data_IF_849619944688
#
_entry.id   IF_849619944688
#
_cell.length_a   1.000
_cell.length_b   1.000
_cell.length_c   1.000
_cell.angle_alpha   90.00
_cell.angle_beta   90.00
_cell.angle_gamma   90.00
#
_symmetry.space_group_name_H-M   'P 1'
#
loop_
_entity.id
_entity.type
_entity.pdbx_description
1 polymer ?
#
# COMPACT_ATOMS: atom_id res chain seq x y z
N UNK A 1 -81.13 -25.90 29.71
CA UNK A 1 -78.97 -26.13 29.40
C UNK A 1 -78.99 -25.67 28.96
N UNK A 2 -77.87 -24.08 29.39
CA UNK A 2 -77.30 -23.22 28.05
C UNK A 2 -75.61 -24.05 27.94
N UNK A 3 -75.58 -24.44 26.54
CA UNK A 3 -73.86 -24.07 26.75
C UNK A 3 -73.18 -22.85 26.39
N UNK A 4 -72.22 -23.29 27.12
CA UNK A 4 -70.95 -21.80 26.94
C UNK A 4 -70.27 -22.25 26.07
N UNK A 5 -70.05 -21.27 24.93
CA UNK A 5 -69.09 -21.15 24.02
C UNK A 5 -67.59 -20.75 24.05
N UNK A 6 -66.80 -21.08 24.69
CA UNK A 6 -65.51 -20.31 25.04
C UNK A 6 -65.06 -19.93 23.91
N UNK A 7 -64.29 -18.66 23.26
CA UNK A 7 -63.80 -17.87 22.61
C UNK A 7 -62.24 -18.34 22.51
N UNK A 8 -61.40 -19.25 21.78
CA UNK A 8 -60.00 -19.50 20.91
C UNK A 8 -59.69 -18.07 20.77
N UNK A 9 -58.65 -17.63 21.84
CA UNK A 9 -58.02 -16.47 21.41
C UNK A 9 -56.76 -17.10 20.82
N UNK A 10 -56.22 -16.74 19.18
CA UNK A 10 -55.08 -16.88 18.70
C UNK A 10 -54.30 -15.57 19.14
N UNK A 11 -53.50 -16.23 19.88
CA UNK A 11 -52.38 -15.14 19.85
C UNK A 11 -51.39 -15.20 18.90
N UNK A 12 -51.33 -14.37 17.98
CA UNK A 12 -50.29 -14.20 16.77
C UNK A 12 -48.88 -13.70 17.46
N UNK A 13 -48.27 -14.46 17.87
CA UNK A 13 -46.82 -13.55 18.09
C UNK A 13 -45.50 -13.56 17.06
N UNK A 14 -45.85 -12.06 16.57
CA UNK A 14 -45.29 -11.28 15.92
C UNK A 14 -43.51 -11.55 16.19
N UNK A 15 -42.80 -12.44 15.34
CA UNK A 15 -41.28 -12.51 15.53
C UNK A 15 -40.67 -11.58 14.66
N UNK A 16 -40.74 -10.07 15.50
CA UNK A 16 -39.78 -8.86 14.73
C UNK A 16 -38.54 -9.58 14.57
N UNK A 17 -38.07 -9.75 13.30
CA UNK A 17 -36.55 -10.16 12.77
C UNK A 17 -35.80 -8.80 12.84
N UNK A 18 -35.28 -8.42 13.83
CA UNK A 18 -34.36 -7.12 13.76
C UNK A 18 -32.85 -8.14 12.66
N UNK A 19 -33.03 -7.14 11.24
CA UNK A 19 -31.88 -7.55 10.44
C UNK A 19 -30.88 -6.35 11.00
N UNK A 20 -29.89 -7.17 11.80
CA UNK A 20 -29.01 -6.77 12.24
C UNK A 20 -27.85 -6.58 10.80
N UNK A 21 -28.23 -5.32 10.48
CA UNK A 21 -27.30 -4.65 9.37
C UNK A 21 -25.54 -4.64 9.37
N UNK A 22 -25.03 -5.41 9.78
CA UNK A 22 -23.06 -4.91 10.26
C UNK A 22 -22.76 -4.47 9.22
N UNK A 23 -22.70 -2.80 9.47
CA UNK A 23 -21.41 -1.89 8.32
C UNK A 23 -20.72 -2.90 7.93
N UNK A 24 -21.02 -2.79 6.65
CA UNK A 24 -19.73 -4.14 5.94
C UNK A 24 -19.18 -2.82 5.63
N UNK A 25 -17.32 -2.80 6.60
CA UNK A 25 -16.46 -1.58 6.41
C UNK A 25 -15.73 -1.97 5.20
N UNK A 26 -15.95 -0.94 4.16
CA UNK A 26 -16.33 -0.83 2.57
C UNK A 26 -14.11 -0.74 2.82
N UNK A 27 -13.91 -1.72 2.98
CA UNK A 27 -11.96 -2.00 2.65
C UNK A 27 -12.03 -0.89 1.40
N UNK A 28 -11.09 -0.11 1.86
CA UNK A 28 -10.62 1.08 0.52
C UNK A 28 -10.06 0.03 -0.24
N UNK A 29 -10.10 -0.24 -1.58
CA UNK A 29 -9.43 -0.85 -2.57
C UNK A 29 -8.87 -0.09 -3.45
N UNK A 30 -6.91 -0.74 -3.26
CA UNK A 30 -5.97 0.30 -3.73
C UNK A 30 -6.54 -0.05 -5.13
N UNK A 31 -5.93 1.59 -5.99
CA UNK A 31 -6.03 1.57 -7.38
C UNK A 31 -4.84 2.10 -7.86
N UNK A 32 -3.83 1.43 -9.15
CA UNK A 32 -2.97 1.42 -9.86
C UNK A 32 -3.14 2.83 -10.46
N UNK A 33 -2.31 3.76 -10.21
CA UNK A 33 -2.13 5.55 -10.83
C UNK A 33 -1.36 5.03 -12.45
N UNK A 34 -1.91 5.33 -13.47
CA UNK A 34 -1.07 5.14 -14.93
C UNK A 34 -1.26 6.59 -15.88
N UNK A 35 -0.34 6.65 -16.82
CA UNK A 35 -0.72 7.77 -17.53
C UNK A 35 -0.31 9.33 -16.95
N UNK A 36 -0.83 10.26 -17.05
CA UNK A 36 -1.21 11.27 -16.70
C UNK A 36 -1.35 11.40 -15.35
N UNK A 37 -2.36 10.51 -14.58
CA UNK A 37 -2.18 10.80 -12.83
C UNK A 37 -1.10 10.55 -12.07
N UNK A 38 0.16 9.36 -13.15
CA UNK A 38 0.65 8.99 -11.93
C UNK A 38 1.97 9.90 -12.08
N UNK A 39 1.72 10.72 -13.24
CA UNK A 39 2.76 11.74 -14.06
C UNK A 39 2.99 13.22 -13.13
N UNK A 40 1.25 13.28 -12.46
CA UNK A 40 0.92 14.49 -11.54
C UNK A 40 1.07 13.94 -10.11
N UNK A 41 1.33 12.96 -9.59
CA UNK A 41 1.74 12.93 -8.48
C UNK A 41 3.45 12.26 -8.37
N UNK A 42 3.73 11.84 -8.89
CA UNK A 42 5.31 11.36 -8.59
C UNK A 42 6.37 12.93 -8.77
N UNK A 43 6.74 13.53 -7.81
CA UNK A 43 7.44 14.16 -7.79
C UNK A 43 8.83 14.29 -8.89
N UNK A 44 9.52 15.18 -9.50
CA UNK A 44 10.19 15.21 -10.29
C UNK A 44 12.00 14.99 -10.11
N UNK A 45 12.09 14.86 -8.99
CA UNK A 45 13.49 15.06 -8.10
C UNK A 45 13.28 14.62 -6.61
N UNK A 46 13.68 14.09 -6.53
CA UNK A 46 13.37 14.09 -4.61
C UNK A 46 15.23 14.33 -3.35
N UNK A 47 14.99 14.79 -2.53
CA UNK A 47 15.98 14.78 -1.45
C UNK A 47 16.39 13.71 -0.68
N UNK A 48 17.18 13.48 -0.70
CA UNK A 48 17.79 12.39 0.36
C UNK A 48 19.35 12.76 0.64
N UNK A 49 19.71 12.96 2.31
CA UNK A 49 21.20 12.98 2.86
C UNK A 49 21.94 14.23 2.20
N UNK A 50 20.74 15.06 1.78
CA UNK A 50 21.90 16.47 1.76
C UNK A 50 22.08 16.91 -0.04
N UNK A 51 21.59 16.51 -0.29
CA UNK A 51 21.25 15.90 -2.09
C UNK A 51 19.60 15.95 -2.88
N UNK A 52 19.21 16.85 -3.94
CA UNK A 52 18.43 16.17 -4.37
C UNK A 52 18.96 15.67 -6.00
N UNK A 53 17.75 14.50 -6.12
CA UNK A 53 18.42 13.70 -7.22
C UNK A 53 17.34 13.18 -8.22
N UNK A 54 17.27 13.67 -9.66
CA UNK A 54 16.14 13.64 -10.20
C UNK A 54 15.58 11.79 -10.56
N UNK A 55 14.14 12.23 -10.17
CA UNK A 55 13.26 10.83 -10.28
C UNK A 55 13.76 10.38 -11.92
N UNK A 56 13.55 9.01 -11.84
CA UNK A 56 13.31 7.93 -13.26
C UNK A 56 12.40 7.61 -13.71
N UNK A 57 10.99 8.73 -13.93
CA UNK A 57 9.64 8.76 -14.05
C UNK A 57 9.51 7.03 -14.77
N UNK A 58 9.61 5.90 -15.59
CA UNK A 58 9.67 5.07 -15.78
C UNK A 58 9.83 3.80 -15.27
N UNK A 59 10.68 4.08 -13.68
CA UNK A 59 10.71 3.19 -12.98
C UNK A 59 9.90 3.81 -11.47
N UNK A 60 8.78 4.71 -11.81
CA UNK A 60 8.19 4.82 -10.59
C UNK A 60 6.55 4.49 -11.04
N UNK A 61 5.87 4.24 -9.68
CA UNK A 61 4.77 3.81 -9.46
C UNK A 61 3.53 4.58 -8.91
N UNK A 62 2.54 4.72 -8.72
CA UNK A 62 1.69 5.04 -7.23
C UNK A 62 0.60 4.17 -7.20
N UNK A 63 0.01 4.43 -5.96
CA UNK A 63 -1.33 3.65 -5.86
C UNK A 63 -2.12 4.35 -4.84
N UNK A 64 -3.62 4.38 -4.92
CA UNK A 64 -4.35 5.20 -4.37
C UNK A 64 -5.11 4.34 -3.88
N UNK A 65 -5.59 4.38 -2.20
CA UNK A 65 -6.55 3.30 -1.48
C UNK A 65 -7.45 4.58 -1.09
N UNK A 66 -8.90 4.24 -1.35
CA UNK A 66 -10.29 5.04 -1.08
C UNK A 66 -9.71 6.17 -2.40
N UNK A 67 -10.19 7.34 -1.95
CA UNK A 67 -10.52 8.56 -2.59
C UNK A 67 -9.10 9.69 -2.52
N UNK A 68 -8.23 9.12 -0.99
CA UNK A 68 -7.41 10.52 -1.28
C UNK A 68 -6.19 9.83 -0.44
N UNK A 69 -6.02 8.93 -0.35
CA UNK A 69 -4.76 7.79 0.18
C UNK A 69 -3.97 7.46 -0.85
N UNK A 70 -2.54 8.51 -1.00
CA UNK A 70 -1.53 7.75 -1.92
C UNK A 70 -0.18 7.33 -1.44
N UNK A 71 0.18 5.98 -2.05
CA UNK A 71 1.72 5.79 -2.10
C UNK A 71 2.05 5.70 -3.33
N UNK A 72 3.65 6.29 -3.23
CA UNK A 72 3.58 6.80 -4.64
C UNK A 72 5.63 6.28 -4.38
N UNK A 73 6.01 6.13 -5.05
CA UNK A 73 7.20 5.30 -4.79
C UNK A 73 8.24 5.30 -6.35
N UNK A 74 9.39 5.78 -6.76
CA UNK A 74 10.32 6.28 -7.73
C UNK A 74 11.53 6.08 -7.59
N UNK A 75 12.49 5.23 -8.46
CA UNK A 75 13.68 5.45 -8.21
C UNK A 75 14.17 6.82 -8.99
N UNK A 76 15.17 6.80 -8.51
CA UNK A 76 16.10 8.16 -8.35
C UNK A 76 17.81 8.41 -9.11
N UNK A 77 17.74 8.97 -9.50
CA UNK A 77 19.18 8.63 -10.70
C UNK A 77 20.33 8.49 -9.07
N UNK A 78 20.87 7.76 -8.68
CA UNK A 78 22.02 7.96 -7.29
C UNK A 78 23.20 8.10 -8.18
N UNK A 79 23.43 8.50 -9.35
CA UNK A 79 25.03 8.42 -9.61
C UNK A 79 26.17 9.36 -8.77
N UNK A 80 24.98 10.80 -8.37
CA UNK A 80 25.44 11.75 -7.34
C UNK A 80 26.09 11.41 -5.75
N UNK A 81 25.44 10.20 -5.55
CA UNK A 81 25.92 9.49 -4.23
C UNK A 81 27.02 8.92 -3.63
N UNK A 82 27.63 8.53 -2.55
CA UNK A 82 28.90 7.98 -2.57
C UNK A 82 28.32 6.38 -2.42
N UNK A 83 29.64 5.70 -3.08
CA UNK A 83 29.18 4.34 -3.11
C UNK A 83 28.38 3.52 -2.13
N UNK A 84 28.60 3.82 -0.56
CA UNK A 84 27.81 3.47 0.71
C UNK A 84 26.41 3.98 0.35
N UNK A 85 26.08 4.94 0.02
CA UNK A 85 24.49 5.21 -0.24
C UNK A 85 23.97 4.59 -1.00
N UNK A 86 24.82 4.65 -2.22
CA UNK A 86 23.87 4.02 -3.28
C UNK A 86 23.95 1.98 -2.94
N UNK A 87 24.64 1.69 -2.03
CA UNK A 87 24.38 0.12 -1.84
C UNK A 87 23.20 0.04 -1.16
N UNK A 88 22.06 0.83 -0.44
CA UNK A 88 21.07 0.64 0.18
C UNK A 88 20.27 1.69 0.05
N UNK A 89 20.25 2.85 -1.42
CA UNK A 89 19.11 3.92 -1.62
C UNK A 89 19.02 3.60 -3.32
N UNK A 90 17.82 3.20 -3.81
CA UNK A 90 17.36 3.43 -5.31
C UNK A 90 16.37 4.64 -5.30
N UNK A 91 15.81 4.77 -3.93
CA UNK A 91 14.62 6.08 -4.44
C UNK A 91 13.95 5.98 -3.39
N UNK A 92 12.79 6.92 -3.80
CA UNK A 92 12.06 7.58 -2.56
C UNK A 92 10.70 6.64 -2.54
N UNK A 93 9.64 6.41 -1.36
CA UNK A 93 8.77 6.05 -0.78
C UNK A 93 7.59 7.19 0.25
N UNK A 94 6.78 7.77 -0.66
CA UNK A 94 6.14 8.79 0.07
C UNK A 94 4.56 8.23 0.04
N UNK A 95 4.23 8.30 1.57
CA UNK A 95 2.72 7.95 2.10
C UNK A 95 2.08 8.80 2.67
N UNK A 96 1.18 9.24 2.14
CA UNK A 96 -0.17 10.80 2.76
C UNK A 96 -0.57 9.69 3.92
N UNK A 97 -1.02 8.46 4.30
CA UNK A 97 -1.29 7.97 5.28
C UNK A 97 -0.64 6.76 5.96
N UNK A 98 -1.01 6.46 7.38
CA UNK A 98 -0.37 5.51 7.71
C UNK A 98 -0.60 4.12 6.76
N UNK A 99 0.32 3.07 6.63
CA UNK A 99 0.29 1.81 5.80
C UNK A 99 0.49 0.98 6.39
N UNK A 100 0.64 -0.75 6.19
CA UNK A 100 1.33 -1.52 6.70
C UNK A 100 2.24 -1.99 5.37
N UNK A 101 3.35 -2.64 5.57
CA UNK A 101 4.03 -2.63 4.27
C UNK A 101 4.77 -4.34 4.76
N UNK A 102 4.25 -4.84 4.56
CA UNK A 102 4.69 -6.48 4.79
C UNK A 102 4.56 -6.84 6.43
N UNK A 103 3.35 -6.40 6.57
CA UNK A 103 2.65 -6.46 8.04
C UNK A 103 2.91 -5.63 9.02
N UNK A 104 3.77 -4.77 8.83
CA UNK A 104 4.59 -3.88 9.35
C UNK A 104 4.09 -2.63 9.04
N UNK A 105 4.29 -1.72 10.51
CA UNK A 105 3.37 -0.37 9.92
C UNK A 105 4.73 1.14 9.72
N UNK A 106 4.45 1.52 8.47
CA UNK A 106 5.00 2.55 8.10
C UNK A 106 3.71 3.95 8.20
N UNK A 107 4.30 4.90 8.92
CA UNK A 107 3.58 6.24 9.43
C UNK A 107 3.60 6.92 8.05
N UNK A 108 3.03 8.16 7.77
CA UNK A 108 2.71 8.71 6.76
C UNK A 108 4.10 9.84 6.96
N UNK A 109 4.43 9.67 5.48
CA UNK A 109 6.24 10.34 5.19
C UNK A 109 6.27 10.16 3.92
N UNK A 110 7.92 10.94 4.14
CA UNK A 110 8.81 10.78 3.08
C UNK A 110 10.11 10.06 3.34
N UNK A 111 10.39 8.91 2.60
CA UNK A 111 11.11 8.22 2.93
C UNK A 111 12.24 8.28 1.77
N UNK A 112 13.26 7.65 1.80
CA UNK A 112 13.97 6.69 0.88
C UNK A 112 14.05 5.67 1.21
N UNK A 113 14.63 4.96 -0.04
CA UNK A 113 14.33 2.98 0.31
C UNK A 113 14.94 2.34 -0.77
N UNK A 114 15.45 1.23 -0.68
CA UNK A 114 16.40 0.60 -1.22
C UNK A 114 15.88 -1.36 -0.53
N UNK A 115 16.22 -2.13 -1.73
CA UNK A 115 16.41 -3.27 -1.53
C UNK A 115 17.21 -4.07 -1.71
N UNK A 116 18.01 -4.68 -0.46
CA UNK A 116 19.09 -5.11 -0.08
C UNK A 116 19.54 -6.54 -0.54
N UNK A 117 20.65 -6.70 -0.87
CA UNK A 117 21.10 -8.42 -1.52
C UNK A 117 20.38 -9.53 -0.09
N UNK A 118 20.57 -9.20 0.83
CA UNK A 118 19.65 -10.69 1.53
C UNK A 118 18.00 -10.21 1.81
N UNK A 119 17.64 -9.89 0.89
CA UNK A 119 16.08 -9.91 0.51
C UNK A 119 15.19 -9.41 1.43
N UNK A 120 15.44 -7.84 1.74
CA UNK A 120 14.64 -6.93 2.35
C UNK A 120 14.43 -5.52 1.73
N UNK A 121 13.35 -4.84 1.78
CA UNK A 121 13.11 -3.60 1.51
C UNK A 121 12.92 -2.91 2.95
N UNK A 122 14.15 -2.18 3.13
CA UNK A 122 14.53 -0.74 3.84
C UNK A 122 14.28 0.09 3.59
N UNK A 123 13.40 0.83 4.41
CA UNK A 123 12.55 2.17 4.36
C UNK A 123 13.50 2.91 5.71
N UNK A 124 13.91 4.05 5.19
CA UNK A 124 15.02 5.08 5.14
C UNK A 124 14.34 6.21 5.63
N UNK A 125 14.82 7.28 6.88
CA UNK A 125 14.33 8.27 6.64
C UNK A 125 15.42 9.16 6.09
N UNK A 126 15.18 10.81 6.15
CA UNK A 126 15.72 11.64 5.17
C UNK A 126 17.15 11.71 5.16
N UNK A 127 17.67 11.48 6.86
CA UNK A 127 19.04 11.32 7.09
C UNK A 127 19.35 9.75 6.92
N UNK A 128 18.79 9.10 6.56
CA UNK A 128 19.09 7.65 6.14
C UNK A 128 19.30 6.58 7.18
N UNK A 129 18.55 6.82 8.09
CA UNK A 129 18.70 5.84 8.74
C UNK A 129 17.17 5.11 8.52
N UNK A 130 17.71 3.99 9.39
CA UNK A 130 16.36 2.34 8.58
C UNK A 130 15.15 3.26 9.58
N UNK A 131 14.12 2.93 9.47
CA UNK A 131 12.84 3.06 9.99
C UNK A 131 12.17 1.47 9.92
N UNK A 132 12.34 1.38 8.44
CA UNK A 132 11.72 0.00 8.67
C UNK A 132 12.44 -1.46 7.65
N UNK A 133 12.66 -2.49 8.11
CA UNK A 133 12.99 -3.19 7.22
C UNK A 133 12.15 -4.59 7.30
N UNK A 134 11.94 -5.36 5.91
CA UNK A 134 10.72 -6.20 6.08
C UNK A 134 11.13 -7.42 4.58
N UNK A 135 10.93 -7.96 5.27
CA UNK A 135 11.36 -9.41 3.99
C UNK A 135 10.74 -9.03 2.81
N UNK A 136 11.00 -9.49 1.76
CA UNK A 136 10.60 -9.70 0.48
C UNK A 136 10.37 -10.61 0.17
N UNK A 137 9.36 -11.23 -0.81
CA UNK A 137 8.85 -12.59 -1.67
C UNK A 137 9.18 -12.35 -3.07
N UNK A 138 9.73 -13.91 -3.56
CA UNK A 138 9.96 -13.67 -4.68
C UNK A 138 8.86 -14.48 -5.53
N UNK A 139 8.53 -13.56 -6.36
CA UNK A 139 7.33 -14.46 -7.57
C UNK A 139 8.00 -14.63 -9.08
N UNK A 140 8.00 -15.97 -8.49
CA UNK A 140 8.84 -16.73 -9.89
C UNK A 140 7.92 -16.93 -10.92
N UNK A 141 6.94 -16.11 -10.79
CA UNK A 141 5.65 -16.60 -11.76
C UNK A 141 5.60 -15.57 -13.09
N UNK A 142 6.54 -14.03 -12.48
CA UNK A 142 6.05 -12.84 -13.21
C UNK A 142 7.11 -13.13 -14.36
N UNK A 143 5.97 -13.04 -15.57
CA UNK A 143 6.70 -13.05 -16.75
C UNK A 143 7.52 -12.18 -17.53
N UNK A 144 7.12 -10.57 -17.19
CA UNK A 144 8.06 -9.34 -17.35
C UNK A 144 8.52 -8.27 -16.16
N UNK A 145 9.39 -8.86 -15.79
CA UNK A 145 9.43 -8.29 -14.54
C UNK A 145 10.32 -6.89 -14.74
N UNK A 146 10.25 -5.51 -14.02
CA UNK A 146 10.48 -4.15 -14.38
C UNK A 146 11.58 -3.93 -13.26
N UNK A 147 12.14 -2.86 -13.33
CA UNK A 147 13.37 -2.13 -12.11
C UNK A 147 11.82 -1.99 -11.16
N UNK A 148 10.87 -1.33 -11.15
CA UNK A 148 10.00 -0.89 -10.17
C UNK A 148 8.51 -1.01 -10.66
N UNK A 149 7.57 -1.49 -10.35
CA UNK A 149 5.94 -1.52 -10.58
C UNK A 149 5.07 -1.76 -9.47
N UNK A 150 3.74 -1.55 -9.95
CA UNK A 150 3.09 -1.81 -8.73
C UNK A 150 1.50 -2.76 -9.16
N UNK A 151 1.10 -3.91 -8.31
CA UNK A 151 0.33 -4.48 -8.97
C UNK A 151 -0.76 -4.87 -7.91
N UNK A 152 -1.88 -5.24 -8.19
CA UNK A 152 -3.01 -5.30 -7.47
C UNK A 152 -3.08 -6.85 -6.72
N UNK A 153 -3.25 -7.17 -5.30
CA UNK A 153 -3.33 -8.10 -5.02
C UNK A 153 -4.98 -8.10 -4.33
N UNK A 154 -6.02 -8.82 -4.55
CA UNK A 154 -7.13 -8.64 -4.18
C UNK A 154 -7.24 -6.71 -3.40
N UNK A 155 -7.74 -6.31 -2.24
CA UNK A 155 -7.53 -4.67 -1.89
C UNK A 155 -5.96 -4.39 -1.63
N UNK A 156 -5.25 -5.20 -1.84
CA UNK A 156 -3.63 -4.58 -1.62
C UNK A 156 -2.89 -4.33 -3.08
N UNK A 157 -1.76 -3.96 -2.53
CA UNK A 157 -0.76 -3.59 -3.73
C UNK A 157 0.36 -4.06 -3.18
N UNK A 158 1.08 -4.99 -4.31
CA UNK A 158 2.03 -5.41 -4.37
C UNK A 158 2.95 -4.59 -5.07
N UNK A 159 4.49 -3.87 -4.02
CA UNK A 159 5.33 -3.08 -4.95
C UNK A 159 6.47 -4.20 -5.23
N UNK A 160 6.66 -4.03 -6.59
CA UNK A 160 7.59 -5.17 -6.91
C UNK A 160 9.15 -4.51 -7.41
N UNK A 161 10.30 -4.74 -7.13
CA UNK A 161 11.75 -4.35 -8.13
C UNK A 161 12.56 -6.06 -8.07
N UNK A 162 11.82 -5.86 -9.68
CA UNK A 162 12.07 -7.01 -10.63
C UNK A 162 10.82 -8.06 -10.19
N UNK A 163 11.45 -8.94 -9.46
CA UNK A 163 11.04 -10.46 -9.17
C UNK A 163 10.46 -9.96 -7.81
N UNK A 164 11.05 -9.54 -6.92
CA UNK A 164 11.01 -9.87 -5.58
C UNK A 164 9.66 -8.33 -5.19
N UNK A 165 8.83 -8.51 -4.43
CA UNK A 165 7.71 -7.70 -3.85
C UNK A 165 7.71 -7.98 -2.33
N UNK A 166 6.82 -6.53 -1.80
CA UNK A 166 6.14 -6.63 -0.92
C UNK A 166 5.05 -5.97 -0.94
N UNK A 167 3.95 -6.69 0.35
CA UNK A 167 2.53 -6.36 0.12
C UNK A 167 2.62 -4.66 0.85
N UNK A 168 1.77 -3.99 0.06
CA UNK A 168 1.18 -2.95 0.67
C UNK A 168 -0.53 -2.88 1.22
N UNK A 169 -0.69 -2.16 2.24
CA UNK A 169 -1.90 -2.50 2.32
C UNK A 169 -2.58 -0.66 3.44
N UNK A 170 -3.95 -0.39 2.69
CA UNK A 170 -4.38 0.43 3.90
C UNK A 170 -4.68 0.20 5.34
N UNK A 171 -4.00 1.20 6.38
CA UNK A 171 -4.23 0.67 7.21
C UNK A 171 -5.47 1.65 8.32
#
# INVERSE_FOLDING_TARGET
MKRQQTPLTIALALLAIASFSLPVLAQDRGTILAGAELTRVVPSAFYFQGQSAPTQMRNSAAARFGTKRFVIVGMVDTSGYSAEIRARYEGFFITDSAITIGGETLSTGAYGFGFSKDGKLNILDLAGNEVLSVAVTNDKDLRRPRPLSMSMSGTDVRLYRGRDYVVIAAK
#
